data_IF_974252948377
#
_entry.id   IF_974252948377
#
_cell.length_a   1.000
_cell.length_b   1.000
_cell.length_c   1.000
_cell.angle_alpha   90.00
_cell.angle_beta   90.00
_cell.angle_gamma   90.00
#
_symmetry.space_group_name_H-M   'P 1'
#
loop_
_entity.id
_entity.type
_entity.pdbx_description
1 polymer ?
#
# COMPACT_ATOMS: atom_id res chain seq x y z
N UNK A 1 -3.94 -4.81 30.28
CA UNK A 1 -2.43 -4.91 29.56
C UNK A 1 -2.98 -5.43 27.91
N UNK A 2 -2.36 -4.23 27.37
CA UNK A 2 -2.30 -4.05 26.20
C UNK A 2 -1.06 -5.34 25.42
N UNK A 3 -1.47 -6.51 25.93
CA UNK A 3 -0.86 -7.83 25.15
C UNK A 3 0.22 -7.66 23.81
N UNK A 4 1.56 -6.88 24.26
CA UNK A 4 2.14 -6.66 22.89
C UNK A 4 2.70 -7.99 22.26
N UNK A 5 1.97 -8.83 21.19
CA UNK A 5 2.45 -9.89 20.68
C UNK A 5 3.69 -9.40 19.88
N UNK A 6 4.27 -10.39 19.99
CA UNK A 6 5.70 -10.32 18.94
C UNK A 6 5.12 -10.04 18.09
N UNK A 7 6.20 -9.20 17.52
CA UNK A 7 5.97 -8.10 16.31
C UNK A 7 6.18 -9.18 14.89
N UNK A 8 5.17 -10.01 14.45
CA UNK A 8 5.14 -11.28 14.01
C UNK A 8 4.92 -10.06 12.39
N UNK A 9 5.72 -10.90 11.38
CA UNK A 9 5.82 -10.18 10.24
C UNK A 9 4.82 -10.84 9.56
N UNK A 10 3.83 -10.27 8.62
CA UNK A 10 2.90 -10.63 7.56
C UNK A 10 3.86 -11.77 6.62
N UNK A 11 3.43 -13.09 6.62
CA UNK A 11 3.58 -13.92 5.81
C UNK A 11 3.43 -13.52 3.96
N UNK A 12 3.95 -14.28 3.20
CA UNK A 12 3.66 -13.64 1.53
C UNK A 12 2.08 -14.24 1.39
N UNK A 13 1.53 -15.54 1.96
CA UNK A 13 0.27 -16.09 2.05
C UNK A 13 -0.63 -14.79 2.95
N UNK A 14 -0.38 -14.80 3.90
CA UNK A 14 -1.41 -13.06 4.96
C UNK A 14 -1.44 -12.21 3.39
N UNK A 15 -0.56 -11.80 2.77
CA UNK A 15 -0.61 -10.56 1.85
C UNK A 15 -1.40 -11.00 0.58
N UNK A 16 -1.54 -12.11 0.30
CA UNK A 16 -1.75 -12.80 -0.92
C UNK A 16 -3.30 -12.90 -0.63
N UNK A 17 -3.77 -13.13 1.00
CA UNK A 17 -5.55 -13.43 1.39
C UNK A 17 -5.60 -11.78 1.01
N UNK A 18 -5.03 -11.36 1.85
CA UNK A 18 -5.35 -9.47 1.86
C UNK A 18 -5.87 -8.94 0.64
N UNK A 19 -4.42 -9.40 -0.82
CA UNK A 19 -5.05 -8.99 -2.22
C UNK A 19 -6.03 -9.15 -2.76
N UNK A 20 -6.67 -10.87 -1.89
CA UNK A 20 -7.46 -11.31 -2.79
C UNK A 20 -8.67 -10.92 -2.03
N UNK A 21 -8.80 -10.63 -0.97
CA UNK A 21 -9.89 -10.30 -0.56
C UNK A 21 -10.19 -8.45 -1.12
N UNK A 22 -9.27 -8.14 -1.21
CA UNK A 22 -9.35 -6.45 -1.85
C UNK A 22 -9.89 -6.41 -2.95
N UNK A 23 -9.43 -7.04 -4.34
CA UNK A 23 -9.82 -7.55 -5.21
C UNK A 23 -11.11 -8.24 -5.73
N UNK A 24 -11.64 -9.02 -4.40
CA UNK A 24 -13.40 -9.60 -4.65
C UNK A 24 -14.41 -7.99 -4.42
N UNK A 25 -13.58 -6.91 -3.52
CA UNK A 25 -14.69 -6.01 -2.96
C UNK A 25 -14.28 -4.72 -3.84
N UNK A 26 -13.21 -4.91 -4.73
CA UNK A 26 -12.96 -3.61 -5.24
C UNK A 26 -12.03 -4.33 -7.22
N UNK A 27 -13.14 -4.72 -7.85
CA UNK A 27 -12.90 -5.37 -8.75
C UNK A 27 -11.15 -4.31 -9.77
N UNK A 28 -10.30 -4.72 -10.37
CA UNK A 28 -9.25 -3.97 -11.28
C UNK A 28 -8.48 -3.80 -10.17
N UNK A 29 -8.03 -4.03 -8.96
CA UNK A 29 -7.01 -3.38 -8.29
C UNK A 29 -5.69 -4.10 -8.52
N UNK A 30 -5.72 -4.98 -8.57
CA UNK A 30 -4.70 -6.04 -8.93
C UNK A 30 -4.07 -5.42 -10.67
N UNK A 31 -4.88 -6.22 -11.66
CA UNK A 31 -4.52 -5.38 -12.51
C UNK A 31 -4.23 -4.25 -12.78
N UNK A 32 -4.34 -2.98 -12.15
CA UNK A 32 -4.09 -1.94 -12.46
C UNK A 32 -2.86 -1.43 -12.13
N UNK A 33 -2.47 -2.16 -10.54
CA UNK A 33 -1.46 -1.84 -9.72
C UNK A 33 -0.18 -3.07 -9.95
N UNK A 34 -0.43 -3.99 -9.04
CA UNK A 34 0.39 -5.07 -8.93
C UNK A 34 1.25 -5.33 -10.29
N UNK A 35 0.39 -5.29 -11.88
CA UNK A 35 1.57 -5.62 -12.39
C UNK A 35 2.84 -4.12 -12.68
N UNK A 36 2.58 -3.43 -12.22
CA UNK A 36 2.57 -2.26 -12.55
C UNK A 36 3.89 -1.48 -11.38
N UNK A 37 3.92 -2.27 -10.40
CA UNK A 37 4.64 -2.00 -9.24
C UNK A 37 5.32 -3.58 -8.62
N UNK A 38 6.39 -2.65 -8.03
CA UNK A 38 7.15 -4.22 -6.69
C UNK A 38 6.51 -4.43 -5.97
N UNK A 39 6.32 -6.08 -4.96
CA UNK A 39 5.71 -6.25 -3.68
C UNK A 39 5.56 -5.06 -2.82
N UNK A 40 6.16 -4.32 -2.82
CA UNK A 40 6.63 -3.60 -0.87
C UNK A 40 5.71 -2.40 -1.70
N UNK A 41 5.75 -1.82 -2.79
CA UNK A 41 4.94 -0.64 -3.12
C UNK A 41 3.29 -1.20 -3.42
N UNK A 42 3.31 -2.39 -4.12
CA UNK A 42 1.79 -2.93 -4.36
C UNK A 42 1.36 -2.99 -2.35
N UNK A 43 2.36 -3.53 -1.78
CA UNK A 43 1.59 -3.79 -0.38
C UNK A 43 1.42 -2.45 0.24
N UNK A 44 1.91 -1.37 0.16
CA UNK A 44 1.48 -0.44 0.57
C UNK A 44 0.39 0.66 -0.14
N UNK A 45 0.16 0.20 -1.37
CA UNK A 45 -1.12 0.42 -1.93
C UNK A 45 -2.36 -0.08 -1.07
N UNK A 46 -2.34 -1.68 -0.75
CA UNK A 46 -3.04 -2.68 -0.13
C UNK A 46 -3.54 -1.68 1.31
N UNK A 47 -2.81 -1.10 1.93
CA UNK A 47 -2.96 -0.33 3.25
C UNK A 47 -3.51 0.49 3.26
N UNK A 48 -3.08 1.56 2.17
CA UNK A 48 -3.44 2.79 1.97
C UNK A 48 -5.35 2.79 1.68
N UNK A 49 -5.52 1.94 0.50
CA UNK A 49 -6.77 1.44 0.15
C UNK A 49 -7.77 0.65 1.29
N UNK A 50 -7.31 0.31 2.59
CA UNK A 50 -7.44 -0.20 3.84
C UNK A 50 -7.88 0.92 4.74
N UNK A 51 -7.41 2.01 4.62
CA UNK A 51 -7.15 3.66 5.25
C UNK A 51 -6.07 3.43 6.43
N UNK A 52 -5.06 2.59 6.17
CA UNK A 52 -4.17 3.01 7.36
C UNK A 52 -3.52 4.18 7.29
N UNK A 53 -3.20 4.08 8.39
CA UNK A 53 -1.81 5.67 8.65
C UNK A 53 -0.44 5.52 7.86
N UNK A 54 0.09 6.64 7.83
CA UNK A 54 1.76 6.44 7.28
C UNK A 54 2.21 5.75 8.18
N UNK A 55 1.76 5.90 9.65
CA UNK A 55 3.11 5.51 10.34
C UNK A 55 2.77 3.99 10.57
N UNK A 56 1.49 3.81 10.84
CA UNK A 56 1.20 2.29 10.62
C UNK A 56 1.59 1.53 9.67
N UNK A 57 1.68 1.97 8.35
CA UNK A 57 2.08 1.44 7.06
C UNK A 57 3.82 1.49 6.74
N UNK A 58 4.44 2.03 7.86
CA UNK A 58 5.87 2.20 8.03
C UNK A 58 6.16 1.09 8.43
N UNK A 59 5.68 1.10 9.89
CA UNK A 59 5.62 0.03 11.36
C UNK A 59 5.64 -1.29 9.98
N UNK A 60 4.47 -1.53 9.92
CA UNK A 60 4.19 -2.79 9.25
C UNK A 60 4.66 -3.67 8.06
N UNK A 61 5.07 -2.56 7.35
CA UNK A 61 6.41 -2.75 6.31
C UNK A 61 7.69 -2.86 6.72
N UNK A 62 7.91 -2.14 7.94
CA UNK A 62 9.62 -2.12 8.65
C UNK A 62 10.84 -1.02 7.91
N UNK A 63 9.93 -0.27 7.15
CA UNK A 63 9.78 1.00 6.32
C UNK A 63 10.21 2.47 7.47
N UNK A 64 10.65 3.34 6.97
CA UNK A 64 10.63 4.80 7.71
C UNK A 64 9.51 5.23 6.80
N UNK A 65 9.03 6.49 7.57
CA UNK A 65 8.21 7.45 7.39
C UNK A 65 8.40 8.09 5.71
N UNK A 66 9.99 8.28 5.08
CA UNK A 66 10.49 9.23 4.33
C UNK A 66 10.14 7.90 3.45
N UNK A 67 10.47 6.98 3.88
CA UNK A 67 11.04 5.72 2.59
C UNK A 67 9.45 5.68 1.79
N UNK A 68 8.37 5.40 2.95
CA UNK A 68 7.07 5.53 2.37
C UNK A 68 6.34 6.66 1.57
N UNK A 69 7.41 7.91 1.84
CA UNK A 69 6.53 9.03 0.76
C UNK A 69 7.61 9.12 -0.05
N UNK A 70 8.68 8.57 -0.24
CA UNK A 70 9.38 8.50 -1.29
C UNK A 70 8.87 7.24 -2.52
N UNK A 71 8.39 6.08 -1.90
CA UNK A 71 7.73 5.29 -2.73
C UNK A 71 6.26 6.13 -3.24
N UNK A 72 5.36 6.74 -2.10
CA UNK A 72 4.53 7.63 -2.80
C UNK A 72 4.41 8.31 -4.45
N UNK A 73 5.60 9.12 -3.92
CA UNK A 73 5.93 10.13 -4.83
C UNK A 73 6.42 9.39 -6.61
N UNK A 74 7.53 8.10 -6.14
CA UNK A 74 7.38 7.53 -7.62
C UNK A 74 6.15 6.71 -7.93
N UNK A 75 5.85 6.39 -7.57
CA UNK A 75 4.36 5.47 -7.98
C UNK A 75 2.96 7.03 -8.24
N UNK A 76 3.37 7.82 -8.19
CA UNK A 76 2.11 8.75 -8.49
C UNK A 76 3.08 8.96 -9.95
N UNK A 77 4.22 9.53 -9.93
CA UNK A 77 5.05 9.86 -11.22
C UNK A 77 4.72 8.77 -12.36
N UNK A 78 4.83 7.60 -11.16
CA UNK A 78 5.04 6.05 -12.52
C UNK A 78 3.52 5.81 -13.00
N UNK A 79 2.58 5.92 -11.99
CA UNK A 79 1.21 5.45 -12.77
C UNK A 79 0.43 6.90 -13.48
N UNK A 80 0.60 7.67 -13.02
CA UNK A 80 -0.57 8.88 -13.35
C UNK A 80 0.38 10.03 -13.57
N UNK A 81 1.99 9.58 -14.22
CA UNK A 81 2.84 10.97 -15.08
C UNK A 81 2.75 12.41 -13.93
N UNK A 82 2.65 12.42 -13.04
CA UNK A 82 2.51 13.63 -11.98
C UNK A 82 3.57 13.45 -11.15
N UNK A 83 3.79 14.48 -11.17
CA UNK A 83 4.52 15.53 -9.66
C UNK A 83 3.77 16.18 -9.16
N UNK A 84 3.97 15.62 -7.59
CA UNK A 84 2.88 16.11 -6.82
C UNK A 84 3.26 15.56 -5.33
N UNK A 85 2.38 15.60 -4.04
CA UNK A 85 2.74 15.52 -2.73
C UNK A 85 2.30 13.56 -2.96
N UNK A 86 2.78 13.02 -1.77
CA UNK A 86 2.86 12.21 -1.26
C UNK A 86 1.20 11.96 -1.33
N UNK A 87 0.51 12.72 -0.62
CA UNK A 87 -0.88 12.43 -0.21
C UNK A 87 -1.77 12.38 -1.69
N UNK A 88 -0.81 12.98 -2.58
CA UNK A 88 -2.25 13.26 -3.92
C UNK A 88 -1.72 11.68 -4.37
N UNK A 89 -1.30 10.67 -3.94
CA UNK A 89 -1.12 9.37 -4.27
C UNK A 89 -2.23 8.60 -3.52
N UNK A 90 -2.16 8.67 -2.72
CA UNK A 90 -3.42 8.09 -1.98
C UNK A 90 -4.82 8.45 -2.21
N UNK A 91 -4.66 9.82 -2.83
CA UNK A 91 -6.21 10.47 -3.57
C UNK A 91 -6.35 9.02 -4.51
N UNK A 92 -5.47 9.24 -5.63
CA UNK A 92 -5.67 8.26 -6.43
C UNK A 92 -5.52 6.47 -6.33
N UNK A 93 -5.26 6.16 -5.20
CA UNK A 93 -5.48 4.71 -4.67
C UNK A 93 -7.00 4.51 -4.41
N UNK A 94 -7.32 5.95 -3.44
CA UNK A 94 -8.77 5.57 -2.90
C UNK A 94 -9.69 5.65 -4.23
N UNK A 95 -9.67 6.42 -5.31
CA UNK A 95 -10.65 6.45 -6.55
C UNK A 95 -10.73 5.14 -7.41
N UNK A 96 -10.01 3.91 -6.81
CA UNK A 96 -9.90 2.46 -7.98
C UNK A 96 -11.18 2.01 -8.00
N UNK A 97 -11.72 1.61 -8.86
CA UNK A 97 -12.85 1.19 -8.70
C UNK A 97 -13.08 -0.23 -9.64
#
# INVERSE_FOLDING_TARGET
VIEVHPRKKMSDEDWKELADTVEKTIPNFIPRLKNKLNDKDYQICLLIRLGFTTSLIARLLGLSDAAISKSRKTMLKKLCGKIGKPKDFDKYVLQIQ
#
